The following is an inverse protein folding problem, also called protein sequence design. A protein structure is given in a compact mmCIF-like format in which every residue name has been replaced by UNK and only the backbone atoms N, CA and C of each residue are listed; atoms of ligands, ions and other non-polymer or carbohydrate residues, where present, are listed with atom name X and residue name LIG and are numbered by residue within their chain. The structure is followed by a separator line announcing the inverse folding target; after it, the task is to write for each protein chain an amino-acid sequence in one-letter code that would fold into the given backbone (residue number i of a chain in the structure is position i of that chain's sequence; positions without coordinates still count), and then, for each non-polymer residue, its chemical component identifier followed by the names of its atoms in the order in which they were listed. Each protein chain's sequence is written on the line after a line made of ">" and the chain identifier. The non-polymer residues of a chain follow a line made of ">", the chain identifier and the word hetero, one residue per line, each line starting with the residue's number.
data_IF_659313449969
#
_entry.id   IF_659313449969
#
_cell.length_a   1.000
_cell.length_b   1.000
_cell.length_c   1.000
_cell.angle_alpha   90.00
_cell.angle_beta   90.00
_cell.angle_gamma   90.00
#
_symmetry.space_group_name_H-M   'P 1'
#
loop_
_entity.id
_entity.type
_entity.pdbx_description
1 polymer ?
#
# COMPACT_ATOMS: atom_id res chain seq x y z
N UNK A 1 26.66 -9.90 -7.05
CA UNK A 1 25.40 -9.05 -8.04
C UNK A 1 26.78 -7.81 -7.51
N UNK A 2 26.96 -6.68 -8.61
CA UNK A 2 27.79 -5.61 -8.47
C UNK A 2 27.39 -5.05 -6.93
N UNK A 3 27.47 -4.56 -6.03
CA UNK A 3 27.38 -3.73 -4.95
C UNK A 3 26.93 -2.13 -5.06
N UNK A 4 27.28 -1.57 -6.60
CA UNK A 4 27.16 -0.79 -6.57
C UNK A 4 26.42 -0.06 -7.77
N UNK A 5 25.30 -0.97 -7.91
CA UNK A 5 24.37 -0.84 -8.62
C UNK A 5 22.92 0.77 -8.79
N UNK A 6 23.08 1.54 -9.03
CA UNK A 6 21.99 2.89 -8.26
C UNK A 6 20.96 2.29 -8.62
N UNK A 7 20.25 1.25 -9.82
CA UNK A 7 18.97 0.74 -10.02
C UNK A 7 18.32 -0.03 -9.11
N UNK A 8 18.30 -1.10 -8.52
CA UNK A 8 17.62 -1.53 -7.55
C UNK A 8 17.18 -0.64 -6.08
N UNK A 9 18.23 0.63 -5.66
CA UNK A 9 17.86 1.33 -4.93
C UNK A 9 16.73 2.40 -5.04
N UNK A 10 16.96 2.86 -6.81
CA UNK A 10 15.82 3.99 -6.95
C UNK A 10 14.55 3.09 -7.55
N UNK A 11 14.31 1.57 -7.59
CA UNK A 11 13.57 1.18 -7.82
C UNK A 11 12.59 0.63 -6.27
N UNK A 12 13.15 0.42 -5.27
CA UNK A 12 12.95 0.26 -3.57
C UNK A 12 12.38 1.66 -3.51
N UNK A 13 13.04 3.07 -3.57
CA UNK A 13 12.51 4.28 -3.22
C UNK A 13 11.27 4.24 -3.71
N UNK A 14 11.53 4.25 -4.98
CA UNK A 14 9.86 4.30 -6.28
C UNK A 14 8.92 3.37 -5.57
N UNK A 15 9.06 2.39 -5.22
CA UNK A 15 8.35 1.70 -4.50
C UNK A 15 7.51 1.64 -3.85
N UNK A 16 8.21 2.04 -2.10
CA UNK A 16 7.86 3.05 -1.19
C UNK A 16 6.88 4.29 -1.34
N UNK A 17 7.38 5.44 -2.45
CA UNK A 17 6.80 6.41 -2.88
C UNK A 17 4.90 5.88 -3.52
N UNK A 18 5.08 5.11 -4.56
CA UNK A 18 3.84 4.70 -5.25
C UNK A 18 2.98 4.04 -3.72
N UNK A 19 3.72 3.05 -3.03
CA UNK A 19 3.10 2.25 -2.17
C UNK A 19 2.28 2.87 -1.23
N UNK A 20 2.85 4.09 -0.87
CA UNK A 20 2.80 5.31 0.43
C UNK A 20 1.31 5.80 -0.35
N UNK A 21 1.66 6.28 -1.30
CA UNK A 21 0.70 6.97 -2.24
C UNK A 21 -0.55 6.24 -2.44
N UNK A 22 -0.68 5.37 -2.93
CA UNK A 22 -1.59 4.21 -2.90
C UNK A 22 -2.06 4.48 -1.74
N UNK A 23 -1.76 4.33 -0.57
CA UNK A 23 -2.06 3.70 0.50
C UNK A 23 -3.20 5.34 1.16
N UNK A 24 -2.27 6.67 0.81
CA UNK A 24 -3.03 8.23 0.80
C UNK A 24 -3.91 8.62 -0.05
N UNK A 25 -4.10 7.83 -1.25
CA UNK A 25 -5.33 8.09 -2.37
C UNK A 25 -6.52 7.63 -1.89
N UNK A 26 -6.76 6.42 -1.25
CA UNK A 26 -7.62 5.89 -0.70
C UNK A 26 -8.52 6.73 0.72
N UNK A 27 -7.87 7.46 1.64
CA UNK A 27 -8.23 8.07 2.79
C UNK A 27 -9.00 8.77 2.75
N UNK A 28 -9.11 10.18 1.85
CA UNK A 28 -10.16 10.92 1.15
C UNK A 28 -11.48 10.21 0.65
N UNK A 29 -11.14 9.43 0.02
CA UNK A 29 -12.61 8.65 -0.80
C UNK A 29 -13.49 7.65 0.26
N UNK A 30 -12.64 6.92 1.37
CA UNK A 30 -13.56 6.12 2.01
C UNK A 30 -14.55 6.11 2.72
N UNK A 31 -14.54 7.55 3.19
CA UNK A 31 -16.21 8.01 3.69
C UNK A 31 -17.46 7.69 2.86
N UNK A 32 -16.96 8.38 1.07
CA UNK A 32 -18.10 8.64 0.58
C UNK A 32 -18.32 7.19 -0.22
N UNK A 33 -17.44 6.16 -0.44
CA UNK A 33 -17.75 4.75 -0.66
C UNK A 33 -18.23 4.46 0.17
N UNK A 34 -18.09 4.32 1.61
CA UNK A 34 -18.89 3.62 2.70
C UNK A 34 -20.38 4.00 2.23
N UNK A 35 -20.76 5.22 2.46
CA UNK A 35 -22.27 5.89 2.16
C UNK A 35 -23.04 5.27 1.49
N UNK A 36 -22.11 5.48 -0.26
CA UNK A 36 -22.32 5.02 -1.24
C UNK A 36 -23.09 3.45 -0.91
N UNK A 37 -22.29 2.81 -0.21
CA UNK A 37 -21.70 0.68 -0.53
C UNK A 37 -23.14 0.43 0.72
N UNK A 38 -23.15 1.43 1.53
CA UNK A 38 -24.25 1.38 2.93
C UNK A 38 -25.39 1.77 2.89
N UNK A 39 -25.69 3.00 1.74
CA UNK A 39 -27.02 4.07 1.49
C UNK A 39 -27.10 4.50 3.40
N UNK A 40 -25.91 4.57 3.88
CA UNK A 40 -26.27 5.68 4.74
C UNK A 40 -25.33 6.88 5.01
N UNK A 41 -25.69 7.81 5.27
CA UNK A 41 -24.85 8.83 5.13
C UNK A 41 -24.89 9.79 6.57
N UNK A 42 -25.27 8.82 7.89
CA UNK A 42 -24.80 9.41 9.15
C UNK A 42 -23.46 9.03 9.26
N UNK A 43 -22.63 9.92 9.93
CA UNK A 43 -21.36 10.53 10.79
C UNK A 43 -20.89 9.23 11.64
N UNK A 44 -22.21 8.70 12.28
CA UNK A 44 -21.81 7.78 13.15
C UNK A 44 -21.46 6.34 12.81
N UNK A 45 -22.00 5.82 11.76
CA UNK A 45 -22.32 5.16 11.24
C UNK A 45 -21.17 4.74 10.27
N UNK A 46 -20.40 6.08 9.62
CA UNK A 46 -19.27 5.94 8.38
C UNK A 46 -17.94 6.20 9.98
N UNK A 47 -18.03 6.47 10.88
CA UNK A 47 -17.11 6.26 11.50
C UNK A 47 -16.98 5.06 12.86
N UNK A 48 -17.82 3.98 12.82
CA UNK A 48 -18.14 2.96 13.08
C UNK A 48 -17.45 1.54 12.46
N UNK A 49 -17.85 1.47 11.37
CA UNK A 49 -17.46 1.00 10.56
C UNK A 49 -16.10 1.02 9.72
N UNK A 50 -15.81 2.71 9.56
CA UNK A 50 -14.79 3.12 9.07
C UNK A 50 -13.38 2.74 10.24
N UNK A 51 -13.76 2.55 11.21
CA UNK A 51 -12.86 2.40 12.32
C UNK A 51 -12.47 0.51 12.44
N UNK A 52 -13.95 0.15 12.53
CA UNK A 52 -13.67 -1.21 11.98
C UNK A 52 -12.87 -2.15 10.77
N UNK A 53 -12.89 -1.29 9.93
CA UNK A 53 -12.50 -1.53 8.48
C UNK A 53 -10.85 -1.23 8.79
N UNK A 54 -10.38 -0.08 9.39
CA UNK A 54 -9.28 0.22 9.47
C UNK A 54 -8.61 -0.81 10.75
N UNK A 55 -9.24 -0.78 11.63
CA UNK A 55 -8.55 -1.86 12.80
C UNK A 55 -8.31 -3.10 11.95
N UNK A 56 -9.18 -3.85 11.25
CA UNK A 56 -9.05 -5.36 10.44
C UNK A 56 -7.87 -5.00 9.60
N UNK A 57 -7.45 -3.80 9.07
CA UNK A 57 -6.04 -3.67 7.80
C UNK A 57 -5.13 -3.58 8.98
N UNK A 58 -5.18 -3.17 9.99
CA UNK A 58 -3.96 -2.86 10.68
C UNK A 58 -3.22 -4.24 11.47
N UNK A 59 -4.47 -4.96 12.16
CA UNK A 59 -4.37 -5.87 12.99
C UNK A 59 -4.29 -7.27 11.87
N UNK A 60 -4.20 -7.34 10.63
CA UNK A 60 -3.68 -8.28 9.39
C UNK A 60 -1.96 -7.80 9.31
N UNK A 61 -1.97 -6.53 9.16
CA UNK A 61 -0.76 -6.00 9.05
C UNK A 61 0.11 -6.44 10.30
N UNK A 62 -0.44 -6.28 11.33
CA UNK A 62 0.56 -6.52 12.52
C UNK A 62 0.92 -7.93 12.62
N UNK A 63 -0.15 -9.13 12.14
CA UNK A 63 -0.02 -10.40 12.08
C UNK A 63 1.00 -10.96 10.69
N UNK A 64 0.53 -10.05 9.77
CA UNK A 64 1.40 -10.46 8.48
C UNK A 64 2.75 -10.35 8.35
N UNK A 65 2.87 -8.65 8.95
CA UNK A 65 4.33 -8.51 9.04
C UNK A 65 5.60 -9.32 9.38
N UNK A 66 5.49 -9.98 10.21
CA UNK A 66 6.58 -10.65 10.85
C UNK A 66 6.79 -12.17 9.68
N UNK A 67 5.32 -12.29 9.30
CA UNK A 67 5.25 -13.66 8.61
C UNK A 67 5.79 -13.57 7.19
N UNK A 68 5.06 -12.39 6.40
CA UNK A 68 5.80 -11.84 5.39
C UNK A 68 8.00 -11.55 5.16
N UNK A 69 7.80 -10.98 6.27
CA UNK A 69 9.44 -10.41 6.66
C UNK A 69 9.90 -12.09 6.68
N UNK A 70 9.62 -13.34 7.88
CA UNK A 70 10.29 -14.21 7.62
C UNK A 70 10.32 -14.86 6.15
N UNK A 71 9.30 -15.19 4.88
CA UNK A 71 9.08 -15.32 4.14
C UNK A 71 9.93 -14.69 2.93
N UNK A 72 10.39 -13.57 2.94
CA UNK A 72 11.13 -12.69 2.02
C UNK A 72 12.46 -13.16 2.63
N UNK A 73 12.75 -13.38 4.32
CA UNK A 73 14.27 -13.92 3.95
C UNK A 73 14.33 -15.11 3.52
N UNK A 74 13.85 -16.55 3.81
CA UNK A 74 13.53 -17.64 3.07
C UNK A 74 14.05 -17.81 1.50
N UNK A 75 12.90 -16.93 1.21
CA UNK A 75 12.34 -17.03 -0.60
C UNK A 75 13.62 -15.68 -1.35
N UNK A 76 13.61 -15.09 -0.81
CA UNK A 76 14.40 -13.83 -1.26
C UNK A 76 13.47 -12.39 -1.26
N UNK A 77 13.83 -11.34 -1.48
CA UNK A 77 13.31 -10.32 -1.08
C UNK A 77 12.34 -10.21 -2.34
N UNK A 78 12.65 -9.65 -3.71
CA UNK A 78 12.41 -9.29 -4.71
C UNK A 78 11.03 -10.31 -5.30
N UNK A 79 11.06 -11.65 -5.07
CA UNK A 79 9.89 -12.33 -5.12
C UNK A 79 8.73 -12.28 -4.39
N UNK A 80 8.87 -11.75 -2.76
CA UNK A 80 7.96 -11.81 -1.88
C UNK A 80 7.36 -10.37 -2.25
N UNK A 81 8.19 -9.16 -2.65
CA UNK A 81 7.69 -7.69 -2.70
C UNK A 81 7.27 -7.63 -4.07
N UNK A 82 7.37 -8.84 -5.08
CA UNK A 82 6.57 -8.67 -6.51
C UNK A 82 5.05 -8.93 -6.08
N UNK A 83 5.46 -10.43 -5.56
CA UNK A 83 4.08 -11.02 -5.04
C UNK A 83 3.06 -10.17 -4.57
N UNK A 84 3.28 -9.38 -3.45
CA UNK A 84 2.81 -8.70 -2.63
C UNK A 84 2.31 -7.41 -3.43
N UNK A 85 2.78 -6.71 -3.96
CA UNK A 85 2.96 -5.49 -5.18
C UNK A 85 1.45 -6.41 -6.48
N UNK A 86 1.58 -7.39 -6.69
CA UNK A 86 0.59 -8.03 -7.24
C UNK A 86 -0.85 -8.16 -6.82
N UNK A 87 -0.78 -8.89 -5.61
CA UNK A 87 -2.35 -9.15 -4.87
C UNK A 87 -2.06 -7.34 -4.45
N UNK A 88 -1.45 -6.47 -3.48
CA UNK A 88 -2.04 -5.11 -3.35
C UNK A 88 -3.03 -4.43 -5.02
N UNK A 89 -2.32 -4.71 -6.13
CA UNK A 89 -3.42 -4.26 -7.23
C UNK A 89 -4.68 -4.71 -7.38
N UNK A 90 -4.62 -5.94 -6.81
CA UNK A 90 -5.45 -6.62 -7.23
C UNK A 90 -6.53 -6.65 -6.29
N UNK A 91 -6.13 -6.50 -5.21
CA UNK A 91 -7.06 -5.51 -3.39
C UNK A 91 -7.38 -4.13 -3.94
N UNK A 92 -6.95 -3.59 -5.02
CA UNK A 92 -6.82 -2.11 -5.10
C UNK A 92 -8.52 -2.38 -6.21
N UNK A 93 -8.41 -3.07 -7.10
CA UNK A 93 -9.09 -3.89 -8.27
C UNK A 93 -10.30 -4.05 -7.36
N UNK A 94 -10.73 -5.08 -6.66
CA UNK A 94 -11.41 -5.37 -5.59
C UNK A 94 -12.31 -4.28 -4.78
N UNK A 95 -11.63 -3.39 -4.44
CA UNK A 95 -12.29 -1.93 -3.64
C UNK A 95 -12.82 -1.24 -4.80
N UNK A 96 -12.40 -1.33 -5.58
CA UNK A 96 -13.15 -0.14 -6.52
C UNK A 96 -14.29 -0.85 -7.28
N UNK A 97 -14.40 -2.29 -7.12
CA UNK A 97 -15.62 -3.26 -6.81
C UNK A 97 -16.81 -3.31 -6.48
N UNK A 98 -16.29 -3.11 -5.01
CA UNK A 98 -16.92 -3.45 -4.11
C UNK A 98 -18.12 -2.40 -3.99
N UNK A 99 -19.41 -3.21 -3.46
CA UNK A 99 -20.54 -2.95 -3.79
C UNK A 99 -21.09 -3.75 -2.21
N UNK A 100 -20.47 -4.20 -1.45
CA UNK A 100 -21.38 -4.86 -0.17
C UNK A 100 -20.48 -4.60 1.00
N UNK A 101 -20.35 -4.28 1.83
CA UNK A 101 -19.93 -3.86 3.43
C UNK A 101 -18.76 -5.45 3.42
N UNK A 102 -19.41 -6.50 3.45
CA UNK A 102 -18.61 -7.87 2.76
C UNK A 102 -17.34 -7.62 2.23
N UNK A 103 -17.43 -7.14 0.90
CA UNK A 103 -16.29 -6.77 0.02
C UNK A 103 -15.22 -6.03 0.17
N UNK A 104 -15.86 -4.45 1.10
CA UNK A 104 -14.62 -4.20 1.56
C UNK A 104 -14.45 -4.67 2.62
N UNK A 105 -14.44 -5.38 3.57
CA UNK A 105 -13.99 -6.13 4.83
C UNK A 105 -13.04 -7.11 4.08
N UNK A 106 -13.11 -7.66 3.33
CA UNK A 106 -12.50 -8.53 2.34
C UNK A 106 -11.14 -7.93 1.98
N UNK A 107 -11.59 -6.95 1.21
CA UNK A 107 -10.63 -6.05 0.99
C UNK A 107 -9.82 -5.23 1.85
N UNK A 108 -10.24 -5.27 2.64
CA UNK A 108 -9.18 -4.51 4.08
C UNK A 108 -8.44 -5.85 4.88
N UNK A 109 -9.13 -6.82 5.10
CA UNK A 109 -8.66 -8.19 5.23
C UNK A 109 -6.82 -8.50 4.27
N UNK A 110 -7.23 -8.67 2.90
CA UNK A 110 -6.15 -8.78 1.93
C UNK A 110 -5.29 -7.94 2.01
N UNK A 111 -5.84 -6.36 1.69
CA UNK A 111 -5.11 -5.23 1.68
C UNK A 111 -4.13 -4.92 3.07
N UNK A 112 -4.80 -5.61 4.18
CA UNK A 112 -3.66 -5.11 5.77
C UNK A 112 -2.63 -6.63 5.59
N UNK A 113 -2.75 -7.72 4.88
CA UNK A 113 -2.17 -9.27 4.88
C UNK A 113 -0.53 -8.29 3.74
N UNK A 114 -1.09 -7.77 2.68
CA UNK A 114 -0.06 -7.00 1.82
C UNK A 114 0.40 -5.79 2.24
N UNK A 115 -0.29 -5.08 3.12
CA UNK A 115 0.72 -4.08 3.60
C UNK A 115 2.16 -4.07 4.13
N UNK A 116 2.41 -5.41 4.29
CA UNK A 116 4.21 -5.65 4.97
C UNK A 116 4.86 -5.53 3.68
N UNK A 117 4.49 -4.59 2.47
CA UNK A 117 5.47 -4.51 1.45
C UNK A 117 6.29 -3.22 1.93
N UNK A 118 5.98 -2.88 2.81
CA UNK A 118 7.25 -1.74 4.08
C UNK A 118 8.61 -2.23 4.19
N UNK A 119 7.97 -3.70 5.15
CA UNK A 119 8.55 -4.16 5.78
C UNK A 119 9.95 -4.53 5.34
N UNK A 120 9.04 -5.37 3.86
CA UNK A 120 10.01 -5.80 2.67
C UNK A 120 11.39 -5.37 2.44
N UNK A 121 10.47 -3.79 1.33
CA UNK A 121 11.37 -3.05 1.13
C UNK A 121 12.64 -2.45 2.14
N UNK A 122 12.21 -2.01 3.30
CA UNK A 122 13.59 -1.46 3.92
C UNK A 122 14.33 -2.31 3.97
N UNK A 123 13.60 -4.21 4.51
CA UNK A 123 14.78 -4.78 4.70
C UNK A 123 15.65 -5.50 2.96
N UNK A 124 15.43 -5.28 1.95
CA UNK A 124 15.83 -4.98 1.42
C UNK A 124 16.45 -3.92 0.90
N UNK A 125 16.16 -2.61 1.13
CA UNK A 125 17.24 -1.80 1.18
C UNK A 125 18.45 -1.70 2.37
N UNK A 126 18.10 -2.65 3.07
CA UNK A 126 19.27 -2.73 4.33
C UNK A 126 20.59 -3.99 3.81
N UNK A 127 19.35 -4.62 3.05
CA UNK A 127 20.58 -6.11 3.07
C UNK A 127 21.93 -5.10 1.32
N UNK A 128 21.09 -4.35 0.93
CA UNK A 128 21.79 -3.56 -0.34
C UNK A 128 22.89 -2.47 -0.09
N UNK A 129 23.18 -2.40 1.21
CA UNK A 129 23.41 -1.02 1.60
C UNK A 129 24.86 -1.33 2.50
N UNK A 130 25.77 -0.56 2.55
CA UNK A 130 26.88 -0.61 3.35
C UNK A 130 26.41 -0.14 4.58
N UNK A 131 27.20 -0.50 6.01
CA UNK A 131 26.85 -0.46 7.51
C UNK A 131 26.64 1.64 7.27
N UNK A 132 27.70 2.17 7.03
CA UNK A 132 27.96 3.85 6.70
C UNK A 132 26.69 4.06 6.28
N UNK A 133 26.12 3.71 5.28
CA UNK A 133 24.89 3.82 4.80
C UNK A 133 23.48 4.10 4.80
N UNK A 134 23.66 3.20 5.82
CA UNK A 134 22.10 2.47 5.94
C UNK A 134 21.06 3.51 6.88
N UNK A 135 22.12 4.96 7.46
CA UNK A 135 21.02 5.63 8.50
C UNK A 135 20.49 6.82 6.94
N UNK A 136 21.41 6.98 6.24
CA UNK A 136 20.83 7.93 4.78
C UNK A 136 20.04 7.13 4.70
N UNK A 137 20.05 5.91 3.81
CA UNK A 137 19.15 5.08 2.74
C UNK A 137 17.96 4.76 3.97
N UNK A 138 18.02 4.74 5.14
CA UNK A 138 16.47 4.62 6.03
C UNK A 138 15.54 5.65 5.77
N UNK A 139 16.27 7.07 6.45
CA UNK A 139 15.81 8.63 6.11
C UNK A 139 15.22 8.66 4.77
N UNK A 140 16.04 8.07 4.18
CA UNK A 140 15.33 8.59 2.07
C UNK A 140 14.36 7.49 1.97
N UNK A 141 13.73 6.47 2.49
CA UNK A 141 12.24 5.87 2.33
C UNK A 141 11.89 6.10 3.28
N UNK A 142 12.25 6.89 4.39
CA UNK A 142 11.17 7.79 5.39
C UNK A 142 10.41 9.08 4.41
N UNK A 143 11.40 9.85 3.65
CA UNK A 143 11.21 10.30 3.11
C UNK A 143 10.51 10.54 1.80
N UNK A 144 10.51 9.12 1.20
CA UNK A 144 9.75 8.62 0.18
C UNK A 144 8.62 8.67 1.05
N UNK A 145 8.44 7.45 1.70
CA UNK A 145 7.02 7.59 2.61
C UNK A 145 6.43 9.06 2.55
N UNK A 146 7.09 9.52 3.44
CA UNK A 146 6.44 10.93 3.41
C UNK A 146 5.79 11.86 2.28
N UNK A 147 6.28 11.99 1.52
CA UNK A 147 6.11 12.50 -0.29
C UNK A 147 4.66 11.58 -0.64
N UNK A 148 5.01 10.12 -0.58
CA UNK A 148 3.92 9.38 -1.28
C UNK A 148 2.42 9.77 -0.43
N UNK A 149 2.76 10.20 1.24
CA UNK A 149 1.72 9.88 2.00
C UNK A 149 0.69 11.47 1.80
N UNK A 150 1.50 12.20 1.59
CA UNK A 150 1.37 14.02 1.12
C UNK A 150 0.44 14.04 -0.34
N UNK A 151 1.42 13.22 -1.13
CA UNK A 151 0.75 13.38 -2.70
C UNK A 151 -0.82 11.94 -2.86
N UNK A 152 -0.69 11.13 -2.00
CA UNK A 152 -1.72 10.35 -2.19
C UNK A 152 -2.91 11.45 -2.10
N UNK A 153 -3.21 11.81 -0.56
CA UNK A 153 -4.73 12.50 -0.58
C UNK A 153 -5.19 13.68 -1.56
N UNK A 154 -4.26 14.43 -1.85
CA UNK A 154 -4.19 15.27 -3.05
C UNK A 154 -4.62 14.60 -4.23
N UNK A 155 -3.91 13.72 -4.91
CA UNK A 155 -4.21 12.80 -6.43
C UNK A 155 -5.99 12.52 -5.56
N UNK A 156 -5.73 11.78 -4.63
CA UNK A 156 -6.75 11.18 -4.06
C UNK A 156 -8.29 11.89 -4.24
N UNK A 157 -8.22 13.09 -3.73
CA UNK A 157 -9.13 14.09 -3.48
C UNK A 157 -10.11 14.50 -4.78
N UNK A 158 -8.71 14.76 -5.84
CA UNK A 158 -8.68 15.02 -6.90
C UNK A 158 -9.80 14.24 -7.95
N UNK A 159 -9.23 12.87 -7.74
CA UNK A 159 -10.02 11.45 -8.57
C UNK A 159 -10.89 11.43 -7.79
N UNK A 160 -11.81 11.50 -6.71
CA UNK A 160 -12.73 11.59 -5.86
C UNK A 160 -13.80 12.65 -6.08
N UNK A 161 -13.67 13.70 -6.81
CA UNK A 161 -14.22 14.39 -7.52
C UNK A 161 -15.07 13.88 -8.75
N UNK A 162 -14.01 13.02 -10.03
CA UNK A 162 -14.84 11.72 -10.76
C UNK A 162 -15.79 11.04 -10.28
N UNK A 163 -15.96 10.48 -9.17
CA UNK A 163 -16.45 9.09 -8.56
C UNK A 163 -15.67 8.26 -7.13
N UNK A 164 -16.25 7.85 -6.16
CA UNK A 164 -15.59 7.42 -4.88
C UNK A 164 -15.07 6.03 -5.58
N UNK A 165 -15.10 5.66 -6.72
CA UNK A 165 -14.27 4.68 -6.79
C UNK A 165 -12.92 4.57 -8.08
N UNK A 166 -12.74 6.04 -8.38
CA UNK A 166 -11.62 5.95 -9.28
C UNK A 166 -10.06 5.71 -8.87
N UNK A 167 -10.34 6.22 -7.64
CA UNK A 167 -8.59 6.40 -6.66
C UNK A 167 -8.50 5.18 -6.75
N UNK A 168 -9.65 4.21 -6.47
CA UNK A 168 -8.91 2.60 -6.19
C UNK A 168 -8.20 2.00 -8.12
N UNK A 169 -8.90 1.96 -8.19
CA UNK A 169 -8.51 1.96 -10.26
C UNK A 169 -7.07 3.09 -10.75
N UNK A 170 -7.06 4.12 -10.04
CA UNK A 170 -5.72 4.15 -10.44
C UNK A 170 -4.53 3.82 -9.20
N UNK A 171 -4.88 3.59 -7.95
CA UNK A 171 -3.89 2.80 -7.02
C UNK A 171 -3.76 1.62 -7.85
N UNK A 172 -5.01 1.03 -8.05
CA UNK A 172 -4.35 -0.49 -8.61
C UNK A 172 -3.42 -0.61 -10.10
N UNK A 173 -3.43 0.35 -11.29
CA UNK A 173 -2.83 0.66 -11.92
C UNK A 173 -1.07 0.92 -11.49
N UNK A 174 -1.16 1.80 -10.76
CA UNK A 174 0.26 2.29 -10.14
C UNK A 174 0.79 1.18 -9.14
N UNK A 175 -0.04 0.59 -8.53
CA UNK A 175 0.99 -0.88 -7.81
C UNK A 175 1.23 -2.09 -8.74
N UNK A 176 -0.26 -2.03 -10.07
CA UNK A 176 0.55 -3.22 -10.84
C UNK A 176 1.53 -2.69 -11.75
N UNK A 177 1.94 -1.16 -12.29
CA UNK A 177 3.22 -0.46 -12.70
C UNK A 177 4.23 -0.71 -11.84
N UNK A 178 3.93 -0.75 -10.79
CA UNK A 178 5.13 -0.76 -9.68
C UNK A 178 5.75 -1.98 -9.79
N UNK A 179 4.83 -2.83 -9.85
CA UNK A 179 4.95 -4.08 -9.21
C UNK A 179 6.07 -4.65 -10.73
N UNK A 180 5.63 -4.45 -12.07
CA UNK A 180 6.44 -5.00 -13.48
C UNK A 180 7.68 -3.73 -13.16
N UNK A 181 8.12 -2.55 -12.61
CA UNK A 181 9.41 -2.19 -13.03
C UNK A 181 10.10 -2.60 -11.45
N UNK A 182 9.57 -3.31 -10.92
CA UNK A 182 10.08 -4.21 -9.53
C UNK A 182 10.86 -5.24 -11.00
N UNK A 183 10.34 -5.72 -11.79
CA UNK A 183 10.60 -7.25 -12.73
C UNK A 183 11.78 -6.71 -13.12
#
# INVERSE_FOLDING_TARGET
>A
MPQNSKLPRIVIFTTVVLDSMGIGIIIPVMPALFAEVTGSAKISDIAVWGGLLASTFALMQFIFGPILGALSDKYGRKPILLLALFIMAAYYLLMGFAQTLWLLFIGRLVGGITAATHATAKAYMADISLPEEKAARFGMLGAGFGLGFVLGPLIGGLLGEWGSRTPFFVAAILAAANGVLCF
#
